data_IF_606647555222
#
_entry.id   IF_606647555222
#
_cell.length_a   1.000
_cell.length_b   1.000
_cell.length_c   1.000
_cell.angle_alpha   90.00
_cell.angle_beta   90.00
_cell.angle_gamma   90.00
#
_symmetry.space_group_name_H-M   'P 1'
#
loop_
_entity.id
_entity.type
_entity.pdbx_description
1 polymer ?
#
# COMPACT_ATOMS: atom_id res chain seq x y z
N UNK A 1 25.18 0.32 -1.98
CA UNK A 1 24.34 0.38 -1.01
C UNK A 1 23.72 -0.54 -0.39
N UNK A 2 23.16 -1.54 0.20
CA UNK A 2 22.89 -2.72 0.90
C UNK A 2 21.45 -2.58 1.46
N UNK A 3 19.98 -2.83 0.25
CA UNK A 3 18.93 -2.22 1.05
C UNK A 3 18.45 -2.76 2.16
N UNK A 4 18.92 -4.40 2.70
CA UNK A 4 18.67 -5.16 4.09
C UNK A 4 19.01 -4.21 4.88
N UNK A 5 20.36 -3.42 5.09
CA UNK A 5 21.12 -3.05 5.97
C UNK A 5 19.77 -1.74 6.33
N UNK A 6 19.61 -0.99 5.67
CA UNK A 6 19.20 0.07 5.64
C UNK A 6 17.43 -0.24 5.78
N UNK A 7 16.80 -1.04 5.60
CA UNK A 7 16.21 -1.34 6.42
C UNK A 7 15.94 -1.71 7.50
N UNK A 8 17.34 -2.98 8.22
CA UNK A 8 17.35 -3.05 9.50
C UNK A 8 17.49 -2.14 10.53
N UNK A 9 18.35 -0.70 9.96
CA UNK A 9 18.66 0.44 10.63
C UNK A 9 17.32 1.45 10.47
N UNK A 10 16.11 1.44 9.88
CA UNK A 10 15.08 2.24 9.82
C UNK A 10 15.41 3.46 8.93
N UNK A 11 16.71 3.44 8.21
CA UNK A 11 17.23 4.32 7.13
C UNK A 11 16.15 4.38 6.23
N UNK A 12 15.02 3.00 5.43
CA UNK A 12 14.26 2.68 4.82
C UNK A 12 13.37 2.33 5.80
N UNK A 13 11.82 2.75 5.50
CA UNK A 13 10.97 2.29 6.14
C UNK A 13 9.95 1.82 5.12
N UNK A 14 9.50 0.67 4.64
CA UNK A 14 9.09 0.42 3.29
C UNK A 14 7.31 0.26 3.21
N UNK A 15 7.02 0.62 4.75
CA UNK A 15 5.39 1.19 4.27
C UNK A 15 5.21 2.74 4.79
N UNK A 16 6.48 3.26 5.22
CA UNK A 16 6.47 4.66 5.31
C UNK A 16 5.52 6.00 4.25
N UNK A 17 4.64 6.60 4.27
CA UNK A 17 4.52 7.04 3.26
C UNK A 17 3.82 8.50 3.65
N UNK A 18 4.54 9.72 2.48
CA UNK A 18 3.82 11.10 3.39
C UNK A 18 3.11 11.17 2.15
N UNK A 19 1.85 11.75 2.82
CA UNK A 19 0.90 12.44 1.86
C UNK A 19 1.80 14.06 1.08
N UNK A 20 1.57 14.19 -0.08
CA UNK A 20 2.08 14.60 -0.85
C UNK A 20 0.95 16.19 -0.81
N UNK A 21 0.91 17.12 -0.29
CA UNK A 21 0.70 18.53 0.48
C UNK A 21 -0.90 19.06 -0.55
N UNK A 22 -0.05 18.73 -2.44
CA UNK A 22 -0.95 19.30 -3.24
C UNK A 22 -1.60 18.16 -4.09
N UNK A 23 -1.86 16.77 -3.89
CA UNK A 23 -2.44 15.45 -4.36
C UNK A 23 -3.76 16.22 -4.20
N UNK A 24 -4.30 15.33 -5.28
CA UNK A 24 -5.78 14.84 -5.42
C UNK A 24 -6.37 14.15 -3.77
N UNK A 25 -5.69 13.09 -3.37
CA UNK A 25 -5.39 11.88 -2.54
C UNK A 25 -5.85 13.15 -1.06
N UNK A 26 -5.14 14.35 -1.17
CA UNK A 26 -5.26 15.10 0.58
C UNK A 26 -6.03 15.62 -0.16
N UNK A 27 -6.91 16.32 -1.10
CA UNK A 27 -8.05 17.00 -1.11
C UNK A 27 -9.74 16.21 -1.14
N UNK A 28 -9.35 14.89 -1.87
CA UNK A 28 -10.71 13.84 -1.09
C UNK A 28 -10.54 13.76 0.03
N UNK A 29 -9.53 13.44 0.53
CA UNK A 29 -9.23 13.13 2.18
C UNK A 29 -10.16 13.53 3.16
N UNK A 30 -9.58 15.28 2.80
CA UNK A 30 -10.14 16.21 3.24
C UNK A 30 -11.94 16.59 3.49
N UNK A 31 -12.23 16.23 2.34
CA UNK A 31 -13.50 16.34 1.71
C UNK A 31 -14.29 15.01 2.58
N UNK A 32 -13.50 13.64 2.22
CA UNK A 32 -14.40 12.63 3.32
C UNK A 32 -14.00 13.10 4.39
N UNK A 33 -13.70 13.86 5.58
CA UNK A 33 -13.47 14.43 6.67
C UNK A 33 -14.69 14.98 6.77
N UNK A 34 -14.61 16.27 5.89
CA UNK A 34 -16.02 16.58 6.06
C UNK A 34 -17.19 16.46 6.42
N UNK A 35 -18.10 15.31 5.36
CA UNK A 35 -18.76 14.82 4.53
C UNK A 35 -19.07 14.19 5.99
N UNK A 36 -18.31 13.15 6.63
CA UNK A 36 -17.94 12.18 7.84
C UNK A 36 -18.46 13.35 9.22
N UNK A 37 -17.74 14.34 9.46
CA UNK A 37 -17.99 15.16 9.90
C UNK A 37 -19.45 15.40 10.71
N UNK A 38 -19.81 15.96 9.35
CA UNK A 38 -21.19 16.22 9.23
C UNK A 38 -22.44 15.33 9.06
N UNK A 39 -22.00 14.05 8.50
CA UNK A 39 -23.27 13.02 8.59
C UNK A 39 -22.98 12.41 10.53
N UNK A 40 -21.69 12.23 10.87
CA UNK A 40 -22.24 11.83 12.33
C UNK A 40 -22.58 13.27 12.95
N UNK A 41 -22.57 14.58 12.98
CA UNK A 41 -23.10 15.09 13.85
C UNK A 41 -24.94 15.28 13.81
N UNK A 42 -25.22 14.97 12.88
CA UNK A 42 -26.85 14.04 12.30
C UNK A 42 -26.95 13.05 13.77
N UNK A 43 -26.08 12.09 14.04
CA UNK A 43 -26.40 10.97 14.59
C UNK A 43 -27.03 10.73 15.79
N UNK A 44 -27.56 9.98 16.38
CA UNK A 44 -27.91 9.42 17.43
C UNK A 44 -26.57 9.17 18.22
N UNK A 45 -26.94 9.19 19.77
CA UNK A 45 -25.38 8.45 20.28
C UNK A 45 -25.56 6.97 19.93
N UNK A 46 -26.20 6.09 20.03
CA UNK A 46 -26.43 4.79 19.46
C UNK A 46 -25.63 4.84 18.15
N UNK A 47 -26.21 4.96 17.21
CA UNK A 47 -25.98 4.89 15.78
C UNK A 47 -24.34 5.42 15.76
N UNK A 48 -24.04 6.46 16.27
CA UNK A 48 -22.58 6.99 16.42
C UNK A 48 -21.45 5.44 16.92
N UNK A 49 -21.97 5.02 18.26
CA UNK A 49 -21.09 3.89 18.58
C UNK A 49 -21.12 3.13 17.52
N UNK A 50 -22.25 2.47 16.61
CA UNK A 50 -21.88 1.30 15.47
C UNK A 50 -21.50 1.77 14.69
N UNK A 51 -21.22 3.15 14.11
CA UNK A 51 -20.62 3.96 13.06
C UNK A 51 -18.56 3.17 13.56
N UNK A 52 -18.72 3.47 14.76
CA UNK A 52 -16.96 3.48 15.22
C UNK A 52 -17.09 1.87 14.79
N UNK A 53 -17.75 1.46 16.03
CA UNK A 53 -17.67 -0.21 15.49
C UNK A 53 -17.29 -0.60 13.83
N UNK A 54 -18.06 -0.25 13.10
CA UNK A 54 -17.84 -0.04 11.26
C UNK A 54 -16.81 0.02 10.83
N UNK A 55 -16.24 1.32 11.68
CA UNK A 55 -15.00 2.06 10.94
C UNK A 55 -13.96 1.03 11.13
N UNK A 56 -13.58 0.28 12.82
CA UNK A 56 -12.80 -0.31 13.36
C UNK A 56 -12.76 -1.83 12.62
N UNK A 57 -13.75 -2.55 11.94
CA UNK A 57 -13.97 -3.34 11.21
C UNK A 57 -13.08 -3.13 9.80
N UNK A 58 -13.30 -2.23 9.19
CA UNK A 58 -13.27 -1.49 7.88
C UNK A 58 -11.62 -1.30 7.66
N UNK A 59 -11.13 -0.79 8.68
CA UNK A 59 -10.07 -0.47 9.32
C UNK A 59 -8.98 -1.62 9.05
N UNK A 60 -9.33 -2.97 9.74
CA UNK A 60 -8.52 -4.17 10.52
C UNK A 60 -9.03 -4.67 8.97
N UNK A 61 -10.05 -4.72 7.87
CA UNK A 61 -9.82 -5.40 6.24
C UNK A 61 -8.97 -4.38 5.73
N UNK A 62 -9.12 -3.36 5.63
CA UNK A 62 -8.14 -2.62 4.93
C UNK A 62 -6.66 -2.69 4.74
N UNK A 63 -6.36 -2.91 6.40
CA UNK A 63 -4.72 -2.95 6.86
C UNK A 63 -4.22 -4.75 6.24
N UNK A 64 -5.40 -5.67 6.51
CA UNK A 64 -4.91 -7.33 5.90
C UNK A 64 -4.72 -7.14 4.45
N UNK A 65 -5.54 -6.12 3.83
CA UNK A 65 -5.59 -6.28 2.52
C UNK A 65 -4.55 -5.58 1.76
N UNK A 66 -4.14 -4.28 2.29
CA UNK A 66 -3.08 -3.73 2.01
C UNK A 66 -1.51 -4.18 2.69
N UNK A 67 -1.28 -5.22 3.11
CA UNK A 67 -0.56 -5.92 3.38
C UNK A 67 -0.36 -6.89 2.78
N UNK A 68 -1.43 -7.83 2.60
CA UNK A 68 -1.28 -9.05 1.53
C UNK A 68 -1.13 -8.46 0.19
N UNK A 69 -1.14 -7.21 -0.30
CA UNK A 69 -1.27 -6.52 -2.11
C UNK A 69 0.37 -6.39 -1.17
N UNK A 70 0.81 -5.32 -0.53
CA UNK A 70 2.44 -5.59 -0.60
C UNK A 70 3.28 -6.27 -0.74
N UNK A 71 2.84 -7.52 0.02
CA UNK A 71 3.77 -8.53 -0.28
C UNK A 71 3.50 -9.18 -1.68
N UNK A 72 2.32 -9.43 -1.72
CA UNK A 72 2.28 -10.25 -3.78
C UNK A 72 2.96 -8.76 -4.41
N UNK A 73 3.11 -7.66 -4.07
CA UNK A 73 4.12 -6.60 -4.64
C UNK A 73 5.35 -7.56 -4.82
N UNK A 74 6.10 -7.46 -3.76
CA UNK A 74 7.52 -8.04 -3.95
C UNK A 74 7.73 -9.08 -4.27
N UNK A 75 6.97 -9.87 -4.39
CA UNK A 75 6.83 -11.33 -4.41
C UNK A 75 6.72 -11.24 -6.03
N UNK A 76 5.91 -10.45 -6.85
CA UNK A 76 5.44 -10.34 -8.34
C UNK A 76 7.40 -9.56 -8.74
N UNK A 77 7.63 -8.83 -8.45
CA UNK A 77 8.87 -8.19 -8.46
C UNK A 77 10.36 -8.93 -8.18
N UNK A 78 10.09 -10.10 -7.57
CA UNK A 78 11.13 -11.10 -7.05
C UNK A 78 11.15 -11.91 -8.99
N UNK A 79 9.64 -12.41 -8.82
CA UNK A 79 9.91 -13.32 -9.90
C UNK A 79 10.37 -12.96 -11.53
N UNK A 80 9.96 -11.34 -11.60
CA UNK A 80 10.23 -10.85 -12.93
C UNK A 80 11.49 -10.85 -13.28
N UNK A 81 12.28 -10.41 -11.45
CA UNK A 81 13.51 -10.05 -11.63
C UNK A 81 14.70 -11.57 -12.21
N UNK A 82 13.95 -12.77 -11.89
CA UNK A 82 14.14 -13.92 -11.91
C UNK A 82 13.72 -14.60 -13.67
N UNK A 83 13.02 -13.87 -13.73
CA UNK A 83 12.95 -13.88 -15.23
C UNK A 83 13.44 -13.21 -16.26
N UNK A 84 13.96 -12.12 -16.02
CA UNK A 84 14.71 -11.52 -16.50
C UNK A 84 16.50 -11.65 -16.76
N UNK A 85 16.87 -11.89 -15.38
CA UNK A 85 18.30 -12.26 -15.15
C UNK A 85 18.30 -14.07 -15.23
N UNK A 86 17.13 -14.69 -14.99
CA UNK A 86 17.95 -15.52 -14.99
C UNK A 86 17.56 -16.64 -16.10
N UNK A 87 17.86 -17.99 -16.22
CA UNK A 87 18.09 -18.90 -17.19
C UNK A 87 16.72 -19.34 -18.08
N UNK A 88 15.86 -18.52 -18.10
CA UNK A 88 14.80 -19.12 -18.91
C UNK A 88 14.97 -19.31 -20.23
N UNK A 89 14.82 -20.84 -20.84
CA UNK A 89 15.43 -21.12 -21.87
C UNK A 89 15.33 -20.29 -23.15
N UNK A 90 16.01 -19.62 -23.12
CA UNK A 90 15.65 -18.61 -24.67
C UNK A 90 15.34 -19.14 -25.90
N UNK A 91 14.34 -19.07 -26.75
CA UNK A 91 14.15 -20.15 -27.89
C UNK A 91 14.86 -19.73 -28.76
N UNK A 92 15.67 -18.19 -28.40
CA UNK A 92 16.54 -17.31 -29.75
C UNK A 92 18.21 -17.06 -28.67
N UNK A 93 18.94 -16.29 -29.16
CA UNK A 93 20.34 -15.56 -28.67
C UNK A 93 20.36 -14.58 -28.96
N UNK A 94 20.39 -13.61 -28.15
CA UNK A 94 20.77 -12.14 -28.35
C UNK A 94 22.23 -11.87 -29.70
N UNK A 95 22.12 -10.69 -30.57
CA UNK A 95 23.39 -10.78 -31.37
C UNK A 95 24.18 -10.78 -30.80
N UNK A 96 25.52 -11.23 -30.79
CA UNK A 96 26.85 -10.99 -30.31
C UNK A 96 26.91 -12.05 -29.08
N UNK A 97 25.98 -12.77 -28.79
CA UNK A 97 26.20 -14.05 -27.68
C UNK A 97 26.66 -15.10 -28.68
N UNK A 98 27.69 -15.40 -28.36
CA UNK A 98 28.24 -16.81 -29.18
C UNK A 98 27.70 -18.12 -28.87
#
# INVERSE_FOLDING_TARGET
MYILNDIWYGNIIPCERLICSDSEYKKLFHQLCQETEAFLSDLSPEKKKHHEELEDLQLRVMKISEEDTFIEGFRLGARMILDVVGENKRQFKNVGET
#
